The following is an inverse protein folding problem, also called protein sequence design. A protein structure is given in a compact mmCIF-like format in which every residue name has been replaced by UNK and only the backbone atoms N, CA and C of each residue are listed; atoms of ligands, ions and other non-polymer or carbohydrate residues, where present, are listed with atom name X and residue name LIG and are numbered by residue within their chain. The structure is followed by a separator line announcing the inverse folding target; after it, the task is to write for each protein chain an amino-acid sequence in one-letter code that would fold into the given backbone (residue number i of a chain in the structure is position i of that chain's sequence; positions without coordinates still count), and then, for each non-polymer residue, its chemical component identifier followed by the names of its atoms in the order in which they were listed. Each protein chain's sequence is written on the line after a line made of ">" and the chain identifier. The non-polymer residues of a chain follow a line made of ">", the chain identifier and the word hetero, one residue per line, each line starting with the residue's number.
data_IF_330200435329
#
_entry.id   IF_330200435329
#
_cell.length_a   1.000
_cell.length_b   1.000
_cell.length_c   1.000
_cell.angle_alpha   90.00
_cell.angle_beta   90.00
_cell.angle_gamma   90.00
#
_symmetry.space_group_name_H-M   'P 1'
#
loop_
_entity.id
_entity.type
_entity.pdbx_description
1 polymer ?
#
# COMPACT_ATOMS: atom_id res chain seq x y z
N UNK A 1 11.75 -6.17 -16.41
CA UNK A 1 12.97 -7.07 -16.43
C UNK A 1 12.86 -8.72 -17.37
N UNK A 2 12.22 -9.46 -17.21
CA UNK A 2 12.18 -10.89 -17.76
C UNK A 2 11.93 -10.64 -19.09
N UNK A 3 10.90 -9.21 -19.42
CA UNK A 3 10.62 -9.45 -21.12
C UNK A 3 11.39 -8.37 -21.51
N UNK A 4 12.58 -7.87 -20.95
CA UNK A 4 13.17 -7.22 -21.61
C UNK A 4 14.70 -7.83 -22.45
N UNK A 5 14.97 -9.01 -20.93
CA UNK A 5 16.13 -9.85 -20.93
C UNK A 5 15.45 -10.85 -22.01
N UNK A 6 14.32 -10.94 -22.38
CA UNK A 6 13.91 -12.23 -23.22
C UNK A 6 13.58 -11.28 -24.76
N UNK A 7 13.75 -10.51 -24.78
CA UNK A 7 13.74 -9.34 -26.36
C UNK A 7 15.00 -9.13 -26.85
N UNK A 8 15.63 -8.63 -25.98
CA UNK A 8 16.75 -7.77 -26.28
C UNK A 8 17.77 -8.67 -24.95
N UNK A 9 18.65 -9.55 -25.07
CA UNK A 9 19.38 -10.10 -24.80
C UNK A 9 20.79 -9.31 -24.86
N UNK A 10 21.35 -8.92 -25.73
CA UNK A 10 22.26 -8.15 -25.67
C UNK A 10 22.61 -6.92 -24.87
N UNK A 11 21.37 -6.09 -24.90
CA UNK A 11 21.16 -5.36 -23.78
C UNK A 11 21.96 -5.25 -22.12
N UNK A 12 23.05 -4.89 -21.72
CA UNK A 12 22.78 -4.61 -20.40
C UNK A 12 22.52 -3.93 -19.31
N UNK A 13 21.83 -4.82 -18.87
CA UNK A 13 20.78 -4.27 -17.76
C UNK A 13 21.23 -3.83 -16.30
N UNK A 14 21.25 -2.65 -15.73
CA UNK A 14 21.75 -2.64 -14.24
C UNK A 14 19.93 -2.23 -13.73
N UNK A 15 20.50 -2.31 -12.37
CA UNK A 15 19.11 -1.82 -11.24
C UNK A 15 19.69 -0.99 -10.37
N UNK A 16 19.50 0.58 -9.99
CA UNK A 16 20.01 1.27 -9.19
C UNK A 16 19.06 1.48 -8.19
N UNK A 17 18.94 1.29 -6.63
CA UNK A 17 18.26 0.73 -5.83
C UNK A 17 17.93 2.56 -5.06
N UNK A 18 16.51 2.52 -4.86
CA UNK A 18 15.72 3.80 -4.45
C UNK A 18 15.19 3.48 -3.18
N UNK A 19 14.46 4.33 -2.49
CA UNK A 19 13.81 4.67 -1.32
C UNK A 19 12.45 4.23 -1.78
N UNK A 20 11.46 3.24 -1.61
CA UNK A 20 10.14 3.24 -1.63
C UNK A 20 9.46 3.94 -1.47
N UNK A 21 8.53 4.51 -1.71
CA UNK A 21 7.25 4.89 -1.23
C UNK A 21 6.34 4.20 -0.13
N UNK A 22 6.85 3.20 0.16
CA UNK A 22 6.48 2.31 1.50
C UNK A 22 6.99 2.73 2.33
N UNK A 23 8.28 2.90 2.30
CA UNK A 23 9.44 3.50 3.34
C UNK A 23 9.01 5.28 3.47
N UNK A 24 8.91 5.83 2.43
CA UNK A 24 8.45 7.30 2.56
C UNK A 24 7.27 7.41 3.62
N UNK A 25 5.70 6.54 3.04
CA UNK A 25 4.68 6.61 3.99
C UNK A 25 5.24 6.38 5.24
N UNK A 26 5.62 5.57 5.45
CA UNK A 26 6.33 4.73 6.95
C UNK A 26 6.77 6.33 7.72
N UNK A 27 7.79 6.15 7.07
CA UNK A 27 8.76 7.47 7.00
C UNK A 27 7.86 9.34 7.60
N UNK A 28 6.96 9.19 6.59
CA UNK A 28 5.59 10.52 6.45
C UNK A 28 4.79 10.46 7.58
N UNK A 29 4.68 9.07 7.78
CA UNK A 29 3.33 8.96 9.08
C UNK A 29 3.89 9.13 10.46
N UNK A 30 5.29 9.17 10.37
CA UNK A 30 6.04 8.82 11.91
C UNK A 30 5.63 7.17 12.36
N UNK A 31 5.81 5.81 11.60
CA UNK A 31 5.02 5.12 12.07
C UNK A 31 6.35 4.06 11.80
N UNK A 32 6.50 2.82 12.49
CA UNK A 32 7.51 2.00 11.85
C UNK A 32 6.62 0.92 11.22
N UNK A 33 7.56 0.65 10.53
CA UNK A 33 6.77 -0.83 9.67
C UNK A 33 6.67 -2.00 10.23
N UNK A 34 7.59 -2.74 11.54
CA UNK A 34 7.63 -3.63 12.00
C UNK A 34 8.26 -3.21 13.25
N UNK A 35 8.22 -3.56 14.41
CA UNK A 35 8.69 -4.17 15.65
C UNK A 35 8.85 -5.39 16.09
N UNK A 36 10.08 -6.08 16.16
CA UNK A 36 10.05 -7.37 17.25
C UNK A 36 9.98 -8.53 16.06
N UNK A 37 8.85 -8.93 16.05
CA UNK A 37 8.33 -10.46 15.35
C UNK A 37 7.59 -10.03 14.70
N UNK A 38 7.23 -8.62 13.90
CA UNK A 38 5.85 -8.35 13.62
C UNK A 38 6.45 -8.74 12.28
N UNK A 39 4.99 -8.96 11.44
CA UNK A 39 5.25 -9.48 9.74
C UNK A 39 4.45 -8.29 8.87
N UNK A 40 5.45 -8.16 8.12
CA UNK A 40 4.80 -6.78 7.18
C UNK A 40 4.54 -8.07 6.21
N UNK A 41 3.02 -7.24 5.37
CA UNK A 41 3.14 -7.82 3.73
C UNK A 41 2.76 -6.67 2.52
N UNK A 42 3.09 -6.67 1.80
CA UNK A 42 3.18 -5.72 0.89
C UNK A 42 2.50 -6.50 -0.43
N UNK A 43 0.81 -5.81 -0.45
CA UNK A 43 0.05 -6.74 -1.02
C UNK A 43 -0.69 -5.44 -2.39
N UNK A 44 -0.89 -5.51 -3.83
CA UNK A 44 -1.44 -5.32 -4.65
C UNK A 44 -3.25 -5.66 -3.96
N UNK A 45 -3.60 -4.46 -3.78
CA UNK A 45 -5.13 -4.31 -3.45
C UNK A 45 -6.01 -4.88 -4.69
N UNK A 46 -6.57 -5.76 -4.66
CA UNK A 46 -7.85 -6.46 -6.13
C UNK A 46 -9.09 -6.34 -5.21
N UNK A 47 -10.05 -6.89 -6.06
CA UNK A 47 -11.81 -6.95 -6.64
C UNK A 47 -11.93 -7.80 -5.47
N UNK A 48 -11.28 -8.54 -4.58
CA UNK A 48 -11.30 -9.64 -3.79
C UNK A 48 -11.34 -9.70 -1.89
N UNK A 49 -12.52 -9.62 -1.82
CA UNK A 49 -13.05 -9.22 -0.24
C UNK A 49 -12.18 -10.19 0.61
N UNK A 50 -12.11 -11.61 0.32
CA UNK A 50 -12.32 -12.46 1.15
C UNK A 50 -10.69 -13.20 1.52
N UNK A 51 -9.97 -12.34 0.17
CA UNK A 51 -7.95 -12.36 0.24
C UNK A 51 -7.94 -10.88 1.04
N UNK A 52 -8.05 -9.88 0.77
CA UNK A 52 -7.73 -8.76 1.18
C UNK A 52 -8.43 -8.78 2.92
N UNK A 53 -9.40 -9.17 3.07
CA UNK A 53 -9.62 -9.37 5.08
C UNK A 53 -8.60 -10.85 5.57
N UNK A 54 -8.25 -11.65 4.43
CA UNK A 54 -7.48 -12.69 4.82
C UNK A 54 -5.35 -11.94 5.18
N UNK A 55 -5.45 -11.85 4.31
CA UNK A 55 -4.38 -10.46 4.54
C UNK A 55 -3.76 -10.39 5.68
N UNK A 56 -4.72 -9.06 5.97
CA UNK A 56 -4.80 -8.17 6.65
C UNK A 56 -5.10 -9.00 8.72
N UNK A 57 -6.04 -10.18 8.57
CA UNK A 57 -5.58 -10.81 9.76
C UNK A 57 -4.43 -11.66 9.93
N UNK A 58 -3.92 -12.34 8.49
CA UNK A 58 -2.66 -13.23 8.46
C UNK A 58 -1.32 -11.97 8.95
N UNK A 59 -1.17 -10.94 8.88
CA UNK A 59 -0.13 -9.83 8.80
C UNK A 59 -0.09 -8.94 10.15
N UNK A 60 0.83 -8.61 10.92
CA UNK A 60 0.88 -7.61 11.68
C UNK A 60 0.75 -5.86 11.25
N UNK A 61 1.29 -5.66 9.96
CA UNK A 61 0.80 -4.43 8.90
C UNK A 61 0.67 -5.26 7.84
N UNK A 62 0.66 -4.06 6.74
CA UNK A 62 -0.02 -4.77 5.73
C UNK A 62 -0.02 -3.18 4.63
N UNK A 63 0.92 -3.01 3.42
CA UNK A 63 0.99 -2.22 2.85
C UNK A 63 0.19 -2.35 1.70
N UNK A 64 -1.26 -1.98 1.59
CA UNK A 64 -2.02 -2.03 0.06
C UNK A 64 -1.28 -1.38 -1.12
N UNK A 65 -1.03 -1.48 -1.90
CA UNK A 65 -1.14 -1.10 -4.00
C UNK A 65 -1.85 -0.70 -4.50
N UNK A 66 -2.15 0.51 -5.04
CA UNK A 66 -2.89 0.41 -6.30
C UNK A 66 -4.40 0.85 -5.33
N UNK A 67 -4.45 0.80 -4.33
CA UNK A 67 -6.42 0.99 -3.41
C UNK A 67 -7.29 1.87 -4.50
N UNK A 68 -6.54 2.92 -4.99
CA UNK A 68 -7.97 3.54 -6.38
C UNK A 68 -8.82 2.75 -6.32
N UNK A 69 -8.72 1.85 -7.30
CA UNK A 69 -9.84 1.39 -7.98
C UNK A 69 -10.26 0.08 -7.26
N UNK A 70 -10.50 -0.25 -6.25
CA UNK A 70 -10.95 -0.73 -4.74
C UNK A 70 -11.29 0.03 -3.64
N UNK A 71 -11.33 0.88 -3.26
CA UNK A 71 -11.92 1.64 -2.37
C UNK A 71 -12.66 1.12 -1.45
N UNK A 72 -14.01 0.92 -2.18
CA UNK A 72 -15.48 0.67 -1.16
C UNK A 72 -15.26 -0.99 -0.85
N UNK A 73 -14.62 -1.36 -1.58
CA UNK A 73 -14.20 -2.82 -1.03
C UNK A 73 -13.64 -2.67 0.20
N UNK A 74 -12.03 -1.63 -0.05
CA UNK A 74 -11.03 -2.21 1.20
C UNK A 74 -11.80 -1.18 2.28
N UNK A 75 -12.77 -0.22 1.90
CA UNK A 75 -13.60 0.39 3.50
C UNK A 75 -14.74 -1.26 3.91
N UNK A 76 -15.21 -1.71 2.92
CA UNK A 76 -15.96 -2.70 3.80
C UNK A 76 -15.41 -3.63 4.55
N UNK A 77 -14.35 -3.91 4.16
CA UNK A 77 -13.38 -4.99 4.70
C UNK A 77 -12.90 -4.35 5.91
N UNK A 78 -12.23 -3.11 5.79
CA UNK A 78 -11.84 -2.59 7.13
C UNK A 78 -12.69 -2.46 8.20
N UNK A 79 -14.14 -1.91 7.57
CA UNK A 79 -15.44 -1.57 8.92
C UNK A 79 -15.57 -2.49 9.19
N UNK A 80 -15.71 -3.89 8.55
CA UNK A 80 -15.74 -5.02 9.32
C UNK A 80 -14.69 -6.06 10.53
N UNK A 81 -13.42 -5.37 9.97
CA UNK A 81 -12.37 -5.38 10.96
C UNK A 81 -12.27 -4.62 12.11
N UNK A 82 -13.26 -3.55 12.12
CA UNK A 82 -13.41 -2.07 13.07
C UNK A 82 -11.88 -1.67 13.01
N UNK A 83 -10.80 -1.57 11.57
CA UNK A 83 -9.81 -1.09 11.64
C UNK A 83 -9.37 0.59 10.67
N UNK A 84 -10.56 0.72 10.67
CA UNK A 84 -10.85 2.24 9.72
C UNK A 84 -10.04 3.38 10.74
N UNK A 85 -9.97 2.80 11.93
CA UNK A 85 -9.18 4.20 12.86
C UNK A 85 -7.57 4.07 12.70
N UNK A 86 -7.10 2.60 12.45
CA UNK A 86 -5.97 2.26 11.95
C UNK A 86 -5.18 2.28 10.88
N UNK A 87 -6.16 2.88 10.12
CA UNK A 87 -5.70 3.17 8.25
C UNK A 87 -5.34 4.51 7.99
N UNK A 88 -4.01 4.34 7.58
CA UNK A 88 -3.85 5.92 6.65
C UNK A 88 -3.48 5.40 4.96
N UNK A 89 -3.93 6.71 4.43
CA UNK A 89 -3.65 6.57 3.11
C UNK A 89 -3.35 7.77 2.35
N UNK A 90 -2.01 7.21 2.20
CA UNK A 90 -1.08 8.36 1.67
C UNK A 90 -1.01 8.12 -0.04
N UNK A 91 -1.25 9.29 -0.50
CA UNK A 91 -1.02 9.35 -1.84
C UNK A 91 0.31 10.52 -2.32
N UNK A 92 1.18 10.03 -3.72
CA UNK A 92 2.06 10.84 -4.15
C UNK A 92 3.10 11.56 -2.58
N UNK A 93 3.19 10.89 -1.91
CA UNK A 93 4.25 10.96 -0.87
C UNK A 93 5.58 11.35 -1.31
N UNK A 94 6.20 12.01 -0.49
CA UNK A 94 7.23 12.59 -0.65
C UNK A 94 7.35 14.21 -1.89
N UNK A 95 6.16 14.35 -2.33
CA UNK A 95 6.57 14.89 -3.51
C UNK A 95 5.57 16.18 -2.80
N UNK A 96 5.60 17.29 -4.09
CA UNK A 96 5.24 18.82 -3.79
C UNK A 96 3.32 18.37 -3.55
N UNK A 97 2.55 17.27 -4.21
CA UNK A 97 1.27 16.91 -4.29
C UNK A 97 1.24 16.02 -3.19
N UNK A 98 1.83 15.41 -2.43
CA UNK A 98 1.69 14.73 -1.13
C UNK A 98 0.12 15.11 -0.46
N UNK A 99 -0.55 13.90 -0.28
CA UNK A 99 -2.08 13.92 0.76
C UNK A 99 -1.78 12.86 1.16
N UNK A 100 -2.20 13.16 2.32
CA UNK A 100 -2.78 12.22 3.35
C UNK A 100 -3.78 12.07 4.53
N UNK A 101 -4.70 10.65 4.40
CA UNK A 101 -5.56 11.03 4.80
C UNK A 101 -5.85 9.57 5.87
N UNK A 102 -6.85 10.18 6.90
CA UNK A 102 -7.46 8.77 7.54
C UNK A 102 -8.56 8.30 7.40
N UNK A 103 -8.75 6.86 7.13
CA UNK A 103 -9.68 6.56 6.12
C UNK A 103 -11.06 7.20 6.62
N UNK A 104 -11.64 7.60 8.25
CA UNK A 104 -12.97 7.83 8.64
C UNK A 104 -13.37 9.62 7.73
N UNK A 105 -12.39 9.44 7.49
CA UNK A 105 -12.16 11.59 6.98
C UNK A 105 -12.82 11.07 5.34
N UNK A 106 -12.78 10.22 5.13
CA UNK A 106 -12.58 9.63 3.15
C UNK A 106 -14.36 9.07 2.46
N UNK A 107 -15.19 9.44 3.50
CA UNK A 107 -16.07 9.27 3.23
C UNK A 107 -16.91 10.74 2.68
N UNK A 108 -15.91 11.44 2.26
CA UNK A 108 -15.98 12.71 1.69
C UNK A 108 -15.14 13.42 0.41
N UNK A 109 -14.17 12.24 0.67
CA UNK A 109 -12.72 12.50 -0.96
C UNK A 109 -12.69 11.24 -2.10
N UNK A 110 -13.56 11.97 -3.55
CA UNK A 110 -12.34 11.27 -4.47
C UNK A 110 -11.41 10.66 -4.41
N UNK A 111 -10.93 9.88 -4.81
CA UNK A 111 -9.13 9.68 -4.96
C UNK A 111 -8.73 9.68 -6.39
N UNK A 112 -8.80 10.85 -6.95
CA UNK A 112 -8.23 11.43 -8.66
C UNK A 112 -6.85 10.60 -8.89
#
# INVERSE_FOLDING_TARGET
>A
MKLMKSRHPEVNIQTVPGISSINGAASRLGIALAEGDDHVAIVPARDDFAEMKRVIIENDCVIFIKVAKVMDLMRDVLRELKLVVKTSIVAKVTSDEESVWVIHELDRVELE
#
